data_IF_407116349194
#
_entry.id   IF_407116349194
#
_cell.length_a   1.000
_cell.length_b   1.000
_cell.length_c   1.000
_cell.angle_alpha   90.00
_cell.angle_beta   90.00
_cell.angle_gamma   90.00
#
_symmetry.space_group_name_H-M   'P 1'
#
loop_
_entity.id
_entity.type
_entity.pdbx_description
1 polymer ?
#
# COMPACT_ATOMS: atom_id res chain seq x y z
N UNK A 1 6.09 -4.00 1.08
CA UNK A 1 6.94 -5.04 -0.19
C UNK A 1 5.55 -5.86 -0.76
N UNK A 2 6.23 -5.54 -2.50
CA UNK A 2 5.01 -5.81 -3.44
C UNK A 2 5.17 -7.18 -3.91
N UNK A 3 4.24 -8.07 -3.38
CA UNK A 3 4.07 -9.52 -3.96
C UNK A 3 3.22 -9.67 -5.15
N UNK A 4 3.50 -10.09 -6.29
CA UNK A 4 3.20 -9.87 -7.51
C UNK A 4 3.26 -11.89 -7.67
N UNK A 5 1.93 -12.28 -8.68
CA UNK A 5 1.85 -13.74 -8.83
C UNK A 5 1.85 -13.92 -10.07
N UNK A 6 1.84 -13.02 -11.18
CA UNK A 6 1.77 -12.96 -13.10
C UNK A 6 0.22 -13.31 -13.65
N UNK A 7 -0.19 -12.84 -12.39
CA UNK A 7 -2.03 -13.11 -12.80
C UNK A 7 -2.40 -11.76 -12.95
N UNK A 8 -2.48 -11.17 -11.30
CA UNK A 8 -2.65 -10.06 -11.08
C UNK A 8 -2.84 -8.93 -11.87
N UNK A 9 -1.32 -8.87 -12.04
CA UNK A 9 -0.78 -8.11 -12.63
C UNK A 9 0.14 -8.85 -14.12
N UNK A 10 0.97 -8.32 -14.59
CA UNK A 10 1.60 -9.25 -15.57
C UNK A 10 3.60 -9.30 -15.31
N UNK A 11 3.43 -9.50 -13.73
CA UNK A 11 4.89 -9.56 -13.55
C UNK A 11 4.62 -10.40 -12.06
N UNK A 12 6.34 -10.85 -11.83
CA UNK A 12 6.31 -11.82 -10.90
C UNK A 12 7.67 -11.15 -9.80
N UNK A 13 7.07 -11.01 -8.68
CA UNK A 13 8.02 -10.92 -7.66
C UNK A 13 8.47 -11.36 -6.34
N UNK A 14 8.37 -11.70 -5.39
CA UNK A 14 9.00 -12.86 -4.44
C UNK A 14 7.46 -13.17 -3.60
N UNK A 15 7.73 -13.89 -2.95
CA UNK A 15 6.69 -14.26 -1.52
C UNK A 15 6.98 -15.01 -0.17
N UNK A 16 6.17 -15.59 0.74
CA UNK A 16 6.67 -15.88 1.91
C UNK A 16 8.72 -15.65 2.30
N UNK A 17 8.83 -16.57 1.62
CA UNK A 17 10.38 -16.76 2.06
C UNK A 17 11.17 -16.09 2.02
N UNK A 18 10.91 -14.84 1.22
CA UNK A 18 11.63 -14.00 1.40
C UNK A 18 11.74 -12.29 2.72
N UNK A 19 9.96 -12.80 2.86
CA UNK A 19 9.44 -12.07 3.95
C UNK A 19 10.15 -12.95 5.44
N UNK A 20 10.59 -14.15 4.83
CA UNK A 20 10.80 -14.54 6.31
C UNK A 20 12.43 -13.90 6.44
N UNK A 21 13.04 -14.20 5.69
CA UNK A 21 14.27 -13.87 5.53
C UNK A 21 14.18 -12.32 5.60
N UNK A 22 13.63 -11.48 5.63
CA UNK A 22 13.61 -10.39 6.06
C UNK A 22 12.98 -9.58 7.78
N UNK A 23 12.34 -10.70 8.10
CA UNK A 23 12.09 -10.76 9.49
C UNK A 23 12.95 -11.17 10.22
N UNK A 24 14.00 -11.78 9.84
CA UNK A 24 15.09 -13.05 10.75
C UNK A 24 16.19 -11.24 10.37
N UNK A 25 16.08 -10.68 9.30
CA UNK A 25 17.49 -9.58 9.45
C UNK A 25 16.67 -8.29 10.04
N UNK A 26 15.79 -8.06 10.33
CA UNK A 26 14.92 -6.80 10.70
C UNK A 26 14.17 -7.33 11.47
N UNK A 27 14.26 -8.23 12.90
CA UNK A 27 12.73 -8.49 13.57
C UNK A 27 12.37 -7.33 13.99
N UNK A 28 12.69 -6.19 14.07
CA UNK A 28 11.52 -4.67 14.75
C UNK A 28 11.06 -4.36 13.37
N UNK A 29 11.22 -4.34 12.33
CA UNK A 29 10.52 -3.55 11.37
C UNK A 29 8.67 -3.87 11.18
N UNK A 30 8.35 -2.91 11.08
CA UNK A 30 6.96 -3.07 10.46
C UNK A 30 7.31 -3.61 8.98
N UNK A 31 6.45 -4.34 8.26
CA UNK A 31 6.75 -5.55 7.04
C UNK A 31 5.14 -5.16 6.57
N UNK A 32 5.05 -3.97 5.75
CA UNK A 32 3.94 -4.45 5.11
C UNK A 32 3.92 -4.67 3.76
N UNK A 33 2.84 -6.41 3.48
CA UNK A 33 2.76 -6.85 2.50
C UNK A 33 2.07 -6.14 1.24
N UNK A 34 2.02 -5.80 0.27
CA UNK A 34 1.14 -4.96 -0.61
C UNK A 34 1.17 -6.37 -1.91
N UNK A 35 -0.19 -6.70 -1.61
CA UNK A 35 -0.42 -7.90 -2.65
C UNK A 35 -1.20 -7.46 -3.90
N UNK A 36 -0.65 -7.61 -4.89
CA UNK A 36 -0.85 -7.63 -6.63
C UNK A 36 -0.97 -9.18 -6.97
N UNK A 37 -2.28 -10.00 -6.35
CA UNK A 37 -2.17 -11.45 -6.31
C UNK A 37 -3.93 -11.49 -6.68
N UNK A 38 -4.37 -12.49 -7.92
CA UNK A 38 -5.48 -13.17 -7.78
C UNK A 38 -6.89 -13.88 -6.49
N UNK A 39 -5.51 -13.95 -5.96
CA UNK A 39 -6.27 -15.26 -4.93
C UNK A 39 -5.42 -14.81 -3.25
N UNK A 40 -5.98 -13.33 -2.88
CA UNK A 40 -4.88 -12.92 -1.78
C UNK A 40 -5.29 -13.93 -0.34
N UNK A 41 -6.25 -14.46 -0.12
CA UNK A 41 -7.07 -15.65 1.07
C UNK A 41 -5.49 -16.38 1.34
N UNK A 42 -5.34 -16.93 0.44
CA UNK A 42 -4.46 -18.31 0.09
C UNK A 42 -2.87 -17.59 0.58
N UNK A 43 -2.49 -16.36 1.35
CA UNK A 43 -1.80 -15.69 1.21
C UNK A 43 -1.38 -14.93 3.04
N UNK A 44 -2.54 -15.09 3.36
CA UNK A 44 -2.91 -14.63 4.19
C UNK A 44 -1.42 -15.29 5.72
N UNK A 45 -1.94 -16.55 5.70
CA UNK A 45 -1.83 -17.72 7.18
C UNK A 45 -0.03 -17.67 6.48
N UNK A 46 0.38 -18.38 4.67
CA UNK A 46 1.33 -18.20 5.21
C UNK A 46 2.65 -17.03 5.28
N UNK A 47 2.37 -15.39 4.60
CA UNK A 47 2.65 -14.30 5.06
C UNK A 47 2.51 -14.05 6.90
N UNK A 48 1.89 -14.27 7.08
CA UNK A 48 1.52 -14.38 9.12
C UNK A 48 2.91 -15.46 9.24
N UNK A 49 3.39 -16.22 9.10
CA UNK A 49 3.96 -17.03 9.56
C UNK A 49 5.26 -16.68 9.23
N UNK A 50 5.79 -15.96 8.13
CA UNK A 50 6.45 -15.43 7.27
C UNK A 50 7.24 -14.06 8.01
N UNK A 51 5.87 -13.33 9.31
CA UNK A 51 6.22 -12.15 9.88
C UNK A 51 5.99 -10.85 9.27
N UNK A 52 5.18 -11.38 8.37
CA UNK A 52 4.13 -9.52 7.91
C UNK A 52 4.00 -9.07 9.18
N UNK A 53 3.69 -7.93 9.48
CA UNK A 53 3.12 -6.75 9.82
C UNK A 53 1.49 -6.67 9.58
N UNK A 54 1.80 -6.30 8.11
CA UNK A 54 0.58 -5.38 7.59
C UNK A 54 0.26 -6.38 6.24
N UNK A 55 -1.14 -6.22 5.65
CA UNK A 55 -1.50 -7.43 4.75
C UNK A 55 -2.02 -6.47 3.79
N UNK A 56 -1.76 -6.23 2.97
CA UNK A 56 -2.60 -4.90 1.96
C UNK A 56 -2.76 -5.61 0.67
N UNK A 57 -4.44 -6.01 0.51
CA UNK A 57 -4.68 -6.42 -0.91
C UNK A 57 -5.76 -5.16 -1.61
N UNK A 58 -5.84 -5.45 -2.67
CA UNK A 58 -6.82 -5.43 -3.47
C UNK A 58 -8.24 -5.58 -3.51
N UNK A 59 -9.22 -4.47 -3.60
CA UNK A 59 -10.14 -5.03 -3.46
C UNK A 59 -10.75 -5.40 -4.73
N UNK A 60 -10.48 -5.26 -5.57
CA UNK A 60 -10.14 -5.84 -6.82
C UNK A 60 -10.23 -7.03 -7.10
N UNK A 61 -9.12 -8.00 -6.43
CA UNK A 61 -9.56 -9.09 -6.17
C UNK A 61 -10.35 -9.89 -5.67
N UNK A 62 -11.36 -9.59 -4.83
CA UNK A 62 -12.00 -9.67 -4.01
C UNK A 62 -13.01 -10.06 -4.63
N UNK A 63 -13.85 -9.06 -6.09
CA UNK A 63 -14.43 -9.28 -6.59
C UNK A 63 -14.56 -10.38 -8.10
N UNK A 64 -16.04 -10.75 -7.99
CA UNK A 64 -16.97 -10.83 -7.63
C UNK A 64 -17.36 -11.71 -6.36
N UNK A 65 -17.25 -12.81 -6.22
CA UNK A 65 -16.96 -14.10 -5.71
C UNK A 65 -16.48 -13.88 -4.09
N UNK A 66 -15.45 -12.81 -3.71
CA UNK A 66 -14.67 -13.09 -2.63
C UNK A 66 -15.60 -11.46 -1.86
N UNK A 67 -16.20 -11.78 -0.44
CA UNK A 67 -16.88 -10.51 0.23
C UNK A 67 -15.55 -10.43 0.74
N UNK A 68 -15.21 -8.74 0.48
CA UNK A 68 -13.81 -7.96 1.40
C UNK A 68 -13.67 -8.49 3.06
N UNK A 69 -15.54 -8.58 3.42
CA UNK A 69 -15.03 -8.73 4.97
C UNK A 69 -14.94 -9.46 5.23
N UNK A 70 -14.81 -10.88 4.64
CA UNK A 70 -14.32 -12.00 4.73
C UNK A 70 -12.16 -12.16 4.38
N UNK A 71 -12.21 -11.61 4.40
CA UNK A 71 -10.78 -11.16 3.82
C UNK A 71 -10.48 -10.13 5.22
N UNK A 72 -10.83 -8.83 5.72
CA UNK A 72 -10.60 -8.48 6.51
C UNK A 72 -10.63 -9.51 7.69
N UNK A 73 -11.67 -10.11 7.93
CA UNK A 73 -11.82 -11.15 9.20
C UNK A 73 -10.21 -12.28 9.17
N UNK A 74 -10.17 -12.76 7.97
CA UNK A 74 -9.09 -13.59 8.11
C UNK A 74 -7.58 -12.70 7.95
N UNK A 75 -7.67 -11.89 7.90
CA UNK A 75 -6.33 -10.97 7.97
C UNK A 75 -6.32 -10.53 9.55
N UNK A 76 -7.11 -9.99 10.39
CA UNK A 76 -7.24 -10.19 11.48
C UNK A 76 -7.32 -11.19 12.54
N UNK A 77 -7.93 -12.12 12.72
CA UNK A 77 -7.93 -13.30 13.05
C UNK A 77 -6.30 -14.02 12.92
N UNK A 78 -5.38 -13.64 11.80
CA UNK A 78 -4.38 -13.64 11.91
C UNK A 78 -3.38 -12.81 12.73
N UNK A 79 -4.00 -11.63 12.98
CA UNK A 79 -2.98 -10.89 13.90
C UNK A 79 -2.28 -9.76 12.83
N UNK A 80 -2.65 -9.68 12.30
CA UNK A 80 -1.72 -8.66 11.02
C UNK A 80 -2.79 -7.32 10.64
N UNK A 81 -1.89 -6.35 10.76
CA UNK A 81 -3.08 -5.21 10.53
C UNK A 81 -3.62 -5.36 8.62
N UNK A 82 -4.72 -4.82 8.60
CA UNK A 82 -5.57 -5.08 7.62
C UNK A 82 -5.23 -3.48 6.84
N UNK A 83 -4.55 -3.54 5.32
CA UNK A 83 -4.59 -2.79 4.30
C UNK A 83 -5.61 -3.02 3.12
N UNK A 84 -6.42 -1.99 2.49
CA UNK A 84 -7.11 -1.81 1.31
C UNK A 84 -6.71 -1.10 0.11
N UNK A 85 -6.07 -1.63 -0.75
CA UNK A 85 -5.70 -0.57 -2.38
C UNK A 85 -6.83 -0.67 -3.07
N UNK A 86 -6.74 0.25 -4.36
CA UNK A 86 -7.55 0.08 -5.60
C UNK A 86 -6.79 0.71 -6.26
N UNK A 87 -7.29 0.07 -7.20
CA UNK A 87 -6.18 0.55 -8.78
C UNK A 87 -6.82 2.40 -9.26
N UNK A 88 -6.17 2.58 -9.97
CA UNK A 88 -6.48 4.04 -10.72
C UNK A 88 -7.80 4.12 -11.44
N UNK A 89 -8.07 3.33 -11.91
CA UNK A 89 -9.60 3.04 -12.91
C UNK A 89 -10.81 2.65 -11.64
N UNK A 90 -10.54 2.48 -9.80
CA UNK A 90 -11.16 1.79 -8.97
C UNK A 90 -12.00 3.32 -8.61
N UNK A 91 -13.49 3.80 -8.67
CA UNK A 91 -13.74 4.58 -7.63
C UNK A 91 -13.69 4.72 -5.95
N UNK A 92 -13.38 6.03 -5.71
CA UNK A 92 -12.61 6.18 -4.25
C UNK A 92 -14.12 5.38 -3.18
N UNK A 93 -15.15 5.59 -3.86
CA UNK A 93 -16.68 5.15 -2.56
C UNK A 93 -16.56 4.00 -2.65
N UNK A 94 -16.24 3.15 -3.98
CA UNK A 94 -16.05 2.13 -3.67
C UNK A 94 -15.52 1.40 -1.87
N UNK A 95 -14.20 1.92 -1.46
CA UNK A 95 -13.59 1.78 -0.03
C UNK A 95 -14.56 2.14 0.61
N UNK A 96 -15.87 2.97 0.98
CA UNK A 96 -16.25 3.70 1.99
C UNK A 96 -17.00 2.68 3.39
N UNK A 97 -17.48 1.47 2.63
CA UNK A 97 -18.03 0.62 3.31
C UNK A 97 -17.17 -0.22 4.23
N UNK A 98 -15.23 0.10 4.07
CA UNK A 98 -14.64 -0.87 4.88
C UNK A 98 -13.69 -0.24 5.47
N UNK A 99 -13.91 1.45 5.50
CA UNK A 99 -12.67 1.97 6.47
C UNK A 99 -12.99 1.80 7.80
N UNK A 100 -13.80 1.92 8.57
CA UNK A 100 -14.07 1.57 9.79
C UNK A 100 -13.39 0.14 10.44
N UNK A 101 -13.36 -0.90 9.27
CA UNK A 101 -12.85 -2.25 9.55
C UNK A 101 -11.55 -1.63 8.98
N UNK A 102 -10.59 -1.51 8.52
CA UNK A 102 -9.25 -1.36 7.99
C UNK A 102 -8.29 -0.58 8.51
N UNK A 103 -6.82 -1.24 9.08
CA UNK A 103 -5.94 0.17 9.65
C UNK A 103 -5.38 0.92 8.20
N UNK A 104 -5.77 1.02 7.29
CA UNK A 104 -5.17 1.57 5.77
C UNK A 104 -5.72 1.58 4.56
N UNK A 105 -5.85 2.50 3.61
CA UNK A 105 -6.36 2.79 2.56
C UNK A 105 -5.05 2.91 1.23
N UNK A 106 -4.65 2.21 0.43
CA UNK A 106 -3.68 2.49 -0.17
C UNK A 106 -4.59 2.87 -1.55
N UNK A 107 -3.89 4.42 -2.06
CA UNK A 107 -4.55 4.78 -3.23
C UNK A 107 -3.37 4.52 -4.30
N UNK A 108 -3.50 4.01 -5.34
CA UNK A 108 -2.00 3.28 -6.34
C UNK A 108 -2.22 4.53 -7.14
N UNK A 109 -0.96 5.52 -7.16
CA UNK A 109 -0.60 6.85 -8.15
C UNK A 109 -0.07 6.58 -9.63
N UNK A 110 0.00 4.92 -10.06
CA UNK A 110 0.02 4.54 -11.15
C UNK A 110 -0.53 3.25 -11.69
N UNK A 111 -0.40 2.21 -12.40
CA UNK A 111 -0.73 1.07 -12.87
C UNK A 111 0.04 0.00 -12.07
N UNK A 112 -0.56 -1.01 -11.02
CA UNK A 112 -0.16 -2.07 -10.31
C UNK A 112 0.87 -3.07 -11.38
N UNK A 113 2.07 -3.20 -10.87
CA UNK A 113 2.43 -4.23 -11.84
C UNK A 113 4.07 -3.93 -11.71
N UNK A 114 4.65 -2.39 -11.81
CA UNK A 114 5.95 -2.09 -12.18
C UNK A 114 6.56 -1.36 -11.54
N UNK A 115 7.68 -1.17 -11.56
CA UNK A 115 8.51 0.03 -10.65
C UNK A 115 8.68 1.32 -11.68
N UNK A 116 9.18 2.41 -11.56
CA UNK A 116 9.49 3.50 -12.52
C UNK A 116 8.53 3.83 -13.26
N UNK A 117 7.15 3.45 -12.80
CA UNK A 117 5.98 4.65 -13.25
C UNK A 117 6.00 6.32 -13.18
N UNK A 118 5.22 7.00 -14.07
CA UNK A 118 5.44 8.09 -14.00
C UNK A 118 4.12 8.61 -12.62
N UNK A 119 4.46 9.25 -12.11
CA UNK A 119 3.23 9.46 -11.11
C UNK A 119 2.10 9.84 -11.28
N UNK A 120 0.69 9.76 -11.11
CA UNK A 120 -0.71 10.07 -11.64
C UNK A 120 -1.33 11.12 -10.72
N UNK A 121 -1.04 12.77 -10.87
CA UNK A 121 -1.81 13.61 -9.74
C UNK A 121 -3.05 13.67 -9.83
N UNK A 122 -3.75 13.25 -10.92
CA UNK A 122 -5.36 13.39 -10.82
C UNK A 122 -6.11 12.06 -9.84
N UNK A 123 -4.59 10.81 -9.15
CA UNK A 123 -5.56 10.41 -8.44
C UNK A 123 -5.29 11.54 -7.10
N UNK A 124 -4.79 11.96 -6.60
CA UNK A 124 -5.43 13.13 -5.46
C UNK A 124 -6.13 13.74 -5.16
N UNK A 125 -7.54 13.52 -6.34
CA UNK A 125 -8.65 13.55 -5.85
C UNK A 125 -8.99 12.76 -5.02
N UNK A 126 -8.46 11.70 -5.29
CA UNK A 126 -9.13 10.36 -3.90
C UNK A 126 -8.79 10.61 -2.70
N UNK A 127 -7.46 10.46 -2.55
CA UNK A 127 -7.15 10.95 -1.35
C UNK A 127 -7.37 12.14 -0.76
N UNK A 128 -7.69 13.54 -1.11
CA UNK A 128 -8.43 14.31 -0.53
C UNK A 128 -10.01 14.01 -0.22
N UNK A 129 -10.69 13.05 -0.97
CA UNK A 129 -11.71 12.80 -0.38
C UNK A 129 -12.21 12.15 0.74
N UNK A 130 -11.23 11.18 0.67
CA UNK A 130 -10.50 9.84 1.95
C UNK A 130 -10.66 11.18 3.04
N UNK A 131 -9.78 12.03 3.17
CA UNK A 131 -8.79 12.55 4.19
C UNK A 131 -9.92 13.63 4.90
N UNK A 132 -10.71 14.18 3.39
CA UNK A 132 -11.99 14.87 4.23
C UNK A 132 -12.93 13.70 4.99
N UNK A 133 -13.69 12.95 4.55
CA UNK A 133 -13.94 12.30 4.95
C UNK A 133 -14.11 11.43 6.84
N UNK A 134 -12.53 11.19 6.36
CA UNK A 134 -12.11 10.11 7.23
C UNK A 134 -10.42 10.66 7.80
N UNK A 135 -11.08 11.73 8.96
CA UNK A 135 -9.28 12.87 9.42
C UNK A 135 -8.38 12.08 9.48
N UNK A 136 -8.28 11.23 10.23
CA UNK A 136 -7.55 10.17 11.11
C UNK A 136 -6.73 8.82 10.48
N UNK A 137 -7.63 8.96 9.39
CA UNK A 137 -7.38 7.28 8.45
C UNK A 137 -5.43 7.15 7.99
N UNK A 138 -5.19 6.42 7.92
CA UNK A 138 -3.60 5.79 7.53
C UNK A 138 -3.95 5.91 5.72
N UNK A 139 -3.65 7.02 5.26
CA UNK A 139 -3.63 6.72 3.66
C UNK A 139 -2.21 7.00 2.53
N UNK A 140 -2.04 5.63 2.42
CA UNK A 140 -0.83 5.62 1.48
C UNK A 140 -1.13 5.69 0.19
N UNK A 141 0.36 6.39 -0.67
CA UNK A 141 0.11 6.20 -2.01
C UNK A 141 1.38 5.40 -2.12
N UNK A 142 0.95 5.31 -3.17
CA UNK A 142 2.16 4.01 -3.78
C UNK A 142 2.00 4.58 -5.40
N UNK A 143 3.49 4.73 -6.10
CA UNK A 143 3.53 4.74 -7.89
C UNK A 143 3.96 6.27 -7.66
N UNK A 144 5.52 6.26 -8.26
CA UNK A 144 6.18 7.64 -8.64
C UNK A 144 6.17 8.19 -7.85
N UNK A 145 6.60 8.22 -6.58
CA UNK A 145 6.89 9.10 -5.11
C UNK A 145 8.18 9.56 -5.11
N UNK A 146 8.20 11.16 -5.48
CA UNK A 146 10.13 11.57 -5.30
C UNK A 146 9.84 12.79 -4.51
N UNK A 147 11.12 13.26 -4.46
CA UNK A 147 11.08 14.89 -3.87
C UNK A 147 10.65 15.80 -4.72
N UNK A 148 10.22 15.56 -6.26
CA UNK A 148 9.19 16.61 -7.08
C UNK A 148 7.80 16.16 -6.32
N UNK A 149 7.48 15.42 -6.53
CA UNK A 149 6.00 14.64 -6.41
C UNK A 149 5.37 14.81 -4.93
N UNK A 150 6.41 14.79 -3.68
CA UNK A 150 5.82 14.53 -2.69
C UNK A 150 4.66 15.62 -1.79
N UNK A 151 5.19 16.87 -2.35
CA UNK A 151 4.24 18.06 -1.90
C UNK A 151 2.70 17.77 -2.50
N UNK A 152 2.53 17.12 -3.77
CA UNK A 152 1.44 17.02 -4.43
C UNK A 152 0.43 15.45 -3.57
N UNK A 153 1.06 14.79 -3.37
CA UNK A 153 0.38 13.78 -2.35
C UNK A 153 0.17 14.20 -0.87
N UNK A 154 0.85 15.11 -0.01
CA UNK A 154 1.23 15.46 1.34
C UNK A 154 -0.12 16.41 1.73
N UNK A 155 -0.14 17.44 0.78
CA UNK A 155 -1.00 18.57 0.83
C UNK A 155 -2.12 18.19 0.66
N UNK A 156 -2.32 17.22 0.20
CA UNK A 156 -3.95 16.18 -0.19
C UNK A 156 -4.18 15.20 0.85
N UNK A 157 -3.47 14.89 2.04
CA UNK A 157 -3.40 14.49 3.21
C UNK A 157 -2.78 12.74 3.08
N UNK A 158 -1.82 12.62 2.08
CA UNK A 158 -1.62 11.24 1.89
C UNK A 158 -0.33 11.21 3.26
N UNK A 159 -0.46 10.27 4.22
CA UNK A 159 0.39 10.73 5.74
C UNK A 159 0.97 9.17 5.76
N UNK A 160 1.10 8.46 4.41
CA UNK A 160 2.31 7.22 4.19
C UNK A 160 2.63 6.47 2.89
N UNK A 161 4.07 6.88 2.70
CA UNK A 161 4.44 7.07 1.21
C UNK A 161 5.33 5.71 0.94
N UNK A 162 5.25 5.25 -0.44
CA UNK A 162 5.70 4.25 -0.78
C UNK A 162 6.65 4.94 -2.12
N UNK A 163 7.99 4.68 -1.86
CA UNK A 163 8.92 5.17 -2.83
C UNK A 163 9.65 4.23 -3.07
N UNK A 164 9.75 3.64 -4.57
CA UNK A 164 11.07 2.90 -4.26
C UNK A 164 12.17 3.17 -5.28
N UNK A 165 12.40 3.35 -6.70
CA UNK A 165 13.25 3.49 -7.45
C UNK A 165 13.27 5.18 -7.47
N UNK A 166 12.88 6.11 -6.85
CA UNK A 166 13.62 7.22 -6.49
C UNK A 166 14.73 7.47 -5.18
N UNK A 167 14.52 6.31 -3.96
CA UNK A 167 15.27 5.84 -3.10
C UNK A 167 16.07 4.61 -3.31
N UNK A 168 15.94 3.67 -3.91
CA UNK A 168 17.10 2.71 -4.43
C UNK A 168 17.85 3.52 -5.61
N UNK A 169 17.77 4.23 -6.90
CA UNK A 169 18.06 4.86 -7.60
C UNK A 169 19.40 6.36 -7.25
N UNK A 170 18.74 6.95 -5.91
CA UNK A 170 19.66 7.93 -5.31
C UNK A 170 21.08 7.47 -4.29
N UNK A 171 22.36 8.21 -4.92
CA UNK A 171 23.70 8.52 -4.26
C UNK A 171 23.62 7.97 -2.61
N UNK A 172 22.53 9.31 -2.08
CA UNK A 172 22.16 9.71 -0.79
C UNK A 172 20.48 8.94 -0.75
N UNK A 173 20.33 8.04 -0.11
CA UNK A 173 18.90 7.25 0.08
C UNK A 173 18.27 8.13 1.26
N UNK A 174 19.40 7.87 2.27
CA UNK A 174 18.87 8.77 3.85
C UNK A 174 18.23 10.07 3.50
N UNK A 175 19.06 11.17 2.61
CA UNK A 175 18.52 12.40 2.49
C UNK A 175 17.47 12.05 1.43
N UNK A 176 16.83 11.76 0.55
CA UNK A 176 15.81 11.33 0.12
C UNK A 176 14.17 11.03 0.22
N UNK A 177 14.92 10.34 1.37
CA UNK A 177 13.89 9.61 2.50
C UNK A 177 13.47 10.83 3.98
N UNK A 178 14.44 11.58 4.37
CA UNK A 178 14.00 12.82 4.86
C UNK A 178 13.73 13.88 4.37
N UNK A 179 14.06 14.16 3.13
CA UNK A 179 12.73 14.86 2.13
C UNK A 179 11.42 14.77 2.08
N UNK A 180 11.25 13.20 1.74
CA UNK A 180 9.83 12.42 1.86
C UNK A 180 9.27 12.83 3.17
N UNK A 181 9.46 12.46 4.16
CA UNK A 181 9.18 12.73 5.58
C UNK A 181 9.12 14.03 5.86
N UNK A 182 9.92 15.13 5.35
CA UNK A 182 9.78 16.29 5.74
C UNK A 182 8.46 16.57 4.88
N UNK A 183 8.30 16.59 3.85
CA UNK A 183 7.16 16.68 3.26
C UNK A 183 5.56 16.11 3.18
N UNK A 184 5.44 15.20 4.15
CA UNK A 184 4.61 14.61 5.09
C UNK A 184 3.97 15.34 6.18
N UNK A 185 5.27 15.74 7.08
CA UNK A 185 5.24 16.23 8.40
C UNK A 185 4.73 18.08 8.24
N UNK A 186 5.50 18.59 6.98
CA UNK A 186 4.77 19.77 6.60
C UNK A 186 3.55 19.95 6.60
N UNK A 187 2.59 19.23 5.96
CA UNK A 187 1.35 19.16 6.09
C UNK A 187 -0.08 18.28 7.28
N UNK A 188 1.38 17.59 8.19
CA UNK A 188 0.35 16.63 9.23
C UNK A 188 -0.51 17.36 9.98
N UNK A 189 -1.42 16.95 9.73
CA UNK A 189 -2.99 17.63 11.03
C UNK A 189 -2.94 17.25 12.06
#
# INVERSE_FOLDING_TARGET
MDIMDGHFVPNLTFGPPVIACLRKALPNSFIDCHLMVTEPAKWVQPLKEAGASQFTFHLESTLPSNDANVMIQMIRDAGMKVGMVIKPGTPVESLYPYVESIDLVLIMTVEPGFSGQKFMPNMMSKVQALREKYPILHIQVDGGLSPETIDHAAVVGANVIVAASAIFGASDRKAVIDTLRAGVEKYRI
#
